data_IF_128810809404
#
_entry.id   IF_128810809404
#
_cell.length_a   1.000
_cell.length_b   1.000
_cell.length_c   1.000
_cell.angle_alpha   90.00
_cell.angle_beta   90.00
_cell.angle_gamma   90.00
#
_symmetry.space_group_name_H-M   'P 1'
#
loop_
_entity.id
_entity.type
_entity.pdbx_description
1 polymer ?
#
# COMPACT_ATOMS: atom_id res chain seq x y z
N UNK A 1 -11.22 -13.88 2.28
CA UNK A 1 -10.60 -12.41 1.35
C UNK A 1 -8.81 -13.04 1.17
N UNK A 2 -8.46 -12.91 0.14
CA UNK A 2 -6.92 -12.56 -0.43
C UNK A 2 -6.26 -11.34 0.00
N UNK A 3 -5.97 -11.15 1.02
CA UNK A 3 -5.49 -9.85 0.84
C UNK A 3 -3.48 -9.60 0.67
N UNK A 4 -3.40 -8.76 -0.14
CA UNK A 4 -1.65 -8.11 -0.71
C UNK A 4 -1.37 -7.54 0.41
N UNK A 5 -0.43 -8.02 1.71
CA UNK A 5 0.45 -7.13 2.47
C UNK A 5 1.10 -6.70 2.03
N UNK A 6 1.74 -5.51 1.43
CA UNK A 6 2.96 -4.77 1.23
C UNK A 6 4.04 -4.21 2.35
N UNK A 7 4.95 -4.72 2.69
CA UNK A 7 5.74 -4.39 3.90
C UNK A 7 6.83 -3.30 3.06
N UNK A 8 6.92 -2.26 3.27
CA UNK A 8 7.87 -1.39 2.62
C UNK A 8 8.69 -1.22 4.45
N UNK A 9 10.05 -1.85 4.86
CA UNK A 9 11.12 -1.68 5.73
C UNK A 9 12.36 -1.86 5.49
N UNK A 10 13.45 -1.44 5.45
CA UNK A 10 14.81 -2.25 5.34
C UNK A 10 15.20 -3.41 6.87
N UNK A 11 14.97 -2.95 7.68
CA UNK A 11 15.09 -3.82 8.94
C UNK A 11 13.88 -4.88 9.65
N UNK A 12 14.27 -6.07 9.18
CA UNK A 12 13.26 -7.11 9.73
C UNK A 12 12.60 -6.74 10.99
N UNK A 13 13.44 -6.05 12.56
CA UNK A 13 13.22 -6.24 13.51
C UNK A 13 12.38 -4.84 13.89
N UNK A 14 12.23 -3.80 12.91
CA UNK A 14 11.55 -3.07 12.73
C UNK A 14 10.31 -2.95 13.27
N UNK A 15 9.78 -1.86 13.85
CA UNK A 15 8.16 -1.30 14.51
C UNK A 15 7.24 -1.95 13.32
N UNK A 16 7.43 -1.48 11.80
CA UNK A 16 6.71 -1.75 10.68
C UNK A 16 6.90 -3.22 10.59
N UNK A 17 7.53 -3.90 10.76
CA UNK A 17 7.63 -5.62 10.78
C UNK A 17 6.65 -5.66 11.48
N UNK A 18 6.97 -5.57 12.27
CA UNK A 18 6.19 -5.99 14.00
C UNK A 18 4.14 -5.70 13.36
N UNK A 19 3.98 -5.07 13.01
CA UNK A 19 2.62 -4.48 12.50
C UNK A 19 2.57 -5.16 11.69
N UNK A 20 3.67 -5.71 10.17
CA UNK A 20 3.06 -6.49 9.15
C UNK A 20 2.64 -7.63 9.98
N UNK A 21 3.51 -8.21 10.63
CA UNK A 21 3.35 -9.63 11.95
C UNK A 21 1.77 -9.90 12.24
N UNK A 22 1.91 -8.50 13.26
CA UNK A 22 0.76 -8.19 13.91
C UNK A 22 -0.92 -8.01 12.51
N UNK A 23 -0.54 -7.91 11.59
CA UNK A 23 -1.27 -7.33 10.28
C UNK A 23 -1.46 -9.06 10.09
N UNK A 24 -1.24 -9.56 9.33
CA UNK A 24 -1.39 -11.22 8.94
C UNK A 24 -1.81 -11.77 10.15
N UNK A 25 -1.26 -11.66 11.27
CA UNK A 25 -1.77 -13.07 12.43
C UNK A 25 -3.49 -12.37 12.32
N UNK A 26 -3.75 -11.37 12.71
CA UNK A 26 -4.97 -10.71 12.67
C UNK A 26 -6.04 -11.23 11.20
N UNK A 27 -5.26 -10.86 10.39
CA UNK A 27 -6.25 -11.40 8.91
C UNK A 27 -6.42 -12.56 8.93
N UNK A 28 -5.19 -13.51 9.29
CA UNK A 28 -5.44 -15.05 9.36
C UNK A 28 -6.12 -16.01 10.22
N UNK A 29 -6.11 -15.31 11.64
CA UNK A 29 -7.13 -15.38 12.77
C UNK A 29 -8.56 -15.67 12.59
N UNK A 30 -8.92 -14.50 11.23
CA UNK A 30 -10.34 -13.91 11.26
C UNK A 30 -10.68 -15.01 9.64
N UNK A 31 -9.25 -16.14 8.95
CA UNK A 31 -10.49 -16.70 8.30
C UNK A 31 -10.12 -16.15 6.75
N UNK A 32 -8.80 -14.89 6.68
CA UNK A 32 -8.31 -14.47 5.61
C UNK A 32 -7.09 -14.99 4.85
N UNK A 33 -6.85 -15.16 3.62
CA UNK A 33 -5.50 -15.66 3.19
C UNK A 33 -4.72 -14.26 2.81
N UNK A 34 -3.42 -14.71 3.47
CA UNK A 34 -2.89 -13.22 3.66
C UNK A 34 -1.36 -13.57 2.43
N UNK A 35 -1.03 -12.48 1.42
CA UNK A 35 -0.14 -12.53 0.77
C UNK A 35 1.06 -11.73 1.20
N UNK A 36 2.08 -11.75 1.86
CA UNK A 36 2.67 -10.72 1.92
C UNK A 36 4.12 -10.47 0.66
N UNK A 37 4.10 -9.47 0.18
CA UNK A 37 4.92 -8.60 -0.33
C UNK A 37 5.88 -7.98 0.47
N UNK A 38 7.14 -8.39 1.17
CA UNK A 38 8.50 -7.39 1.67
C UNK A 38 9.28 -6.63 0.29
N UNK A 39 8.92 -5.78 -0.06
CA UNK A 39 9.83 -5.21 -1.04
C UNK A 39 11.35 -5.21 -0.27
N UNK A 40 11.16 -5.04 0.67
CA UNK A 40 13.09 -4.98 0.58
C UNK A 40 13.79 -6.61 0.46
N UNK A 41 12.89 -7.63 1.35
CA UNK A 41 13.22 -8.75 1.73
C UNK A 41 12.89 -9.24 0.11
N UNK A 42 12.27 -9.13 -0.68
CA UNK A 42 12.07 -9.15 -2.03
C UNK A 42 13.24 -8.54 -3.30
N UNK A 43 13.82 -7.51 -2.95
CA UNK A 43 15.28 -6.88 -3.67
C UNK A 43 14.55 -6.18 -4.85
N UNK A 44 13.20 -5.74 -4.43
CA UNK A 44 12.38 -5.14 -5.47
C UNK A 44 13.00 -3.64 -5.80
N UNK A 45 13.05 -4.02 -7.38
CA UNK A 45 13.84 -2.88 -7.83
C UNK A 45 12.87 -1.59 -8.24
N UNK A 46 12.76 -0.12 -7.13
CA UNK A 46 11.64 0.55 -7.51
C UNK A 46 11.42 1.81 -8.71
N UNK A 47 13.25 1.14 -9.32
CA UNK A 47 13.48 2.38 -10.78
C UNK A 47 12.28 1.77 -11.51
N UNK A 48 11.71 3.16 -12.45
CA UNK A 48 11.21 2.99 -13.34
C UNK A 48 12.20 3.01 -14.90
N UNK A 49 12.25 1.83 -15.09
CA UNK A 49 13.08 1.52 -16.29
C UNK A 49 12.56 2.29 -17.59
N UNK A 50 14.18 2.87 -18.38
CA UNK A 50 13.93 3.15 -20.05
C UNK A 50 12.77 2.18 -20.47
N UNK A 51 12.82 1.01 -20.72
CA UNK A 51 11.64 -0.07 -21.53
C UNK A 51 10.96 0.05 -21.14
N UNK A 52 10.31 -0.10 -19.76
CA UNK A 52 8.90 0.12 -19.23
C UNK A 52 8.11 1.64 -19.85
N UNK A 53 8.69 2.83 -19.50
CA UNK A 53 8.49 3.88 -20.18
C UNK A 53 8.43 3.91 -21.76
N UNK A 54 9.57 3.34 -22.21
CA UNK A 54 9.29 3.57 -23.92
C UNK A 54 8.02 2.97 -24.13
N UNK A 55 7.84 1.83 -23.61
CA UNK A 55 6.81 1.10 -23.81
C UNK A 55 5.31 1.29 -22.98
N UNK A 56 5.02 2.36 -22.51
CA UNK A 56 3.76 2.99 -21.60
C UNK A 56 2.53 3.22 -22.73
N UNK A 57 3.01 3.58 -23.48
CA UNK A 57 1.38 3.94 -24.39
C UNK A 57 1.50 2.83 -25.43
N UNK A 58 2.10 1.42 -25.31
CA UNK A 58 1.94 0.73 -26.41
C UNK A 58 0.70 -0.20 -26.09
N UNK A 59 -0.02 -1.00 -26.89
CA UNK A 59 -1.26 -1.49 -26.70
C UNK A 59 -1.21 -3.24 -27.30
N UNK A 60 -0.91 -4.02 -26.10
CA UNK A 60 -1.16 -3.95 -24.76
C UNK A 60 0.57 -3.51 -23.96
N UNK A 61 0.30 -2.87 -22.83
CA UNK A 61 1.55 -2.53 -22.18
C UNK A 61 2.16 -3.87 -21.80
N UNK A 62 3.38 -3.73 -21.48
CA UNK A 62 4.72 -4.84 -21.23
C UNK A 62 4.17 -4.77 -19.97
N UNK A 63 4.28 -5.74 -19.13
CA UNK A 63 3.81 -6.10 -17.95
C UNK A 63 4.97 -7.05 -17.41
N UNK A 64 5.54 -7.43 -18.13
CA UNK A 64 7.12 -8.66 -17.97
C UNK A 64 7.97 -8.30 -16.57
N UNK A 65 8.45 -7.35 -16.83
CA UNK A 65 9.09 -7.08 -15.39
C UNK A 65 8.51 -6.88 -14.12
N UNK A 66 7.39 -6.68 -14.25
CA UNK A 66 6.63 -6.90 -12.49
C UNK A 66 5.64 -8.22 -12.87
N UNK A 67 5.52 -9.04 -13.66
CA UNK A 67 4.50 -9.91 -14.14
C UNK A 67 3.87 -10.32 -12.96
N UNK A 68 4.96 -10.98 -11.98
CA UNK A 68 4.18 -11.89 -10.51
C UNK A 68 3.90 -10.97 -9.71
N UNK A 69 4.12 -9.66 -9.13
CA UNK A 69 3.66 -8.83 -8.35
C UNK A 69 1.84 -8.99 -8.95
N UNK A 70 1.99 -8.45 -10.37
CA UNK A 70 0.69 -8.03 -11.29
C UNK A 70 -0.32 -9.11 -11.23
N UNK A 71 -0.36 -10.44 -11.07
CA UNK A 71 -0.80 -11.74 -11.01
C UNK A 71 -1.19 -11.85 -8.98
N UNK A 72 -0.56 -11.19 -8.34
CA UNK A 72 -0.83 -11.26 -6.97
C UNK A 72 -1.67 -10.19 -6.83
N UNK A 73 -1.62 -9.18 -7.19
CA UNK A 73 -2.23 -7.92 -7.01
C UNK A 73 -4.14 -8.59 -7.82
N UNK A 74 -3.90 -8.93 -9.12
CA UNK A 74 -4.85 -9.37 -9.25
C UNK A 74 -5.99 -10.55 -8.70
N UNK A 75 -4.98 -11.40 -7.83
CA UNK A 75 -5.72 -12.12 -7.09
C UNK A 75 -6.05 -11.49 -6.04
N UNK A 76 -5.82 -10.90 -5.56
CA UNK A 76 -6.20 -9.96 -4.34
C UNK A 76 -7.77 -9.46 -4.07
N UNK A 77 -8.34 -9.79 -3.47
CA UNK A 77 -9.44 -8.46 -2.53
C UNK A 77 -9.22 -7.23 -2.15
N UNK A 78 -8.55 -7.57 -0.87
CA UNK A 78 -7.43 -6.32 -0.57
C UNK A 78 -6.15 -5.69 -0.42
N UNK A 79 -5.68 -4.81 -0.59
CA UNK A 79 -4.46 -3.94 -0.20
C UNK A 79 -4.07 -3.55 0.33
N UNK A 80 -3.63 -4.05 1.45
CA UNK A 80 -2.77 -3.42 3.02
C UNK A 80 -1.63 -3.15 2.76
N UNK A 81 -1.34 -1.65 3.00
CA UNK A 81 0.04 -1.17 3.19
C UNK A 81 0.82 -1.03 4.13
N UNK A 82 2.32 -1.61 4.66
CA UNK A 82 2.85 -1.38 5.91
C UNK A 82 4.12 -0.52 5.55
N UNK A 83 4.47 0.71 6.46
CA UNK A 83 5.41 1.37 5.69
C UNK A 83 5.75 2.98 6.93
N UNK A 84 6.82 2.98 7.25
CA UNK A 84 7.01 4.71 7.37
C UNK A 84 6.98 5.39 6.82
N UNK A 85 6.13 6.65 6.82
CA UNK A 85 6.07 8.18 6.34
C UNK A 85 7.85 8.51 6.27
N UNK A 86 7.95 8.56 5.47
CA UNK A 86 9.76 9.77 5.15
C UNK A 86 9.79 10.67 4.35
N UNK A 87 9.96 11.56 4.63
CA UNK A 87 9.43 13.15 4.14
C UNK A 87 8.47 13.41 4.08
N UNK A 88 7.44 13.22 4.57
CA UNK A 88 5.93 13.17 4.99
C UNK A 88 5.48 12.26 3.37
N UNK A 89 5.83 11.26 3.13
CA UNK A 89 5.97 10.40 2.16
C UNK A 89 5.97 9.32 1.74
N UNK A 90 5.74 8.52 0.77
CA UNK A 90 5.97 6.81 1.16
C UNK A 90 7.28 6.69 1.04
N UNK A 91 8.40 5.54 1.25
CA UNK A 91 9.92 5.33 1.32
C UNK A 91 9.91 5.07 -0.03
N UNK A 92 10.98 5.08 -1.41
CA UNK A 92 11.04 5.45 -2.14
C UNK A 92 10.81 4.26 -3.18
N UNK A 93 11.19 2.83 -2.23
CA UNK A 93 10.57 1.77 -2.75
C UNK A 93 9.26 1.36 -3.03
N UNK A 94 8.77 1.74 -2.12
CA UNK A 94 6.85 1.61 -2.11
C UNK A 94 6.43 2.86 -2.61
N UNK A 95 7.06 3.96 -3.22
CA UNK A 95 6.62 5.14 -4.45
C UNK A 95 6.79 3.95 -5.84
N UNK A 96 8.05 3.84 -6.01
CA UNK A 96 8.37 2.97 -6.98
C UNK A 96 7.40 1.48 -7.28
N UNK A 97 6.69 1.21 -6.35
CA UNK A 97 5.93 0.25 -6.64
C UNK A 97 5.07 0.54 -7.18
N UNK A 98 4.35 1.82 -6.58
CA UNK A 98 3.01 2.70 -7.35
C UNK A 98 3.59 3.08 -8.48
N UNK A 99 4.65 3.20 -9.11
CA UNK A 99 4.93 3.89 -10.03
C UNK A 99 5.12 2.42 -11.55
N UNK A 100 5.44 1.85 -11.02
CA UNK A 100 6.08 0.34 -11.97
C UNK A 100 4.25 -0.27 -12.27
N UNK A 101 4.19 -0.41 -10.72
CA UNK A 101 3.04 -1.34 -10.55
C UNK A 101 1.16 -0.39 -11.09
N UNK A 102 1.14 0.76 -10.86
CA UNK A 102 0.18 1.62 -11.24
C UNK A 102 0.14 1.95 -12.79
N UNK A 103 0.28 1.49 -13.76
CA UNK A 103 0.32 1.59 -15.07
C UNK A 103 -0.53 1.43 -15.74
N UNK A 104 -1.03 1.40 -17.25
CA UNK A 104 -2.11 1.17 -18.44
C UNK A 104 -1.97 -0.58 -18.34
N UNK A 105 -3.23 -0.82 -18.28
CA UNK A 105 -3.20 -2.62 -18.20
C UNK A 105 -2.74 -3.58 -17.33
N UNK A 106 -2.66 -2.65 -16.20
CA UNK A 106 -2.76 -3.05 -14.72
C UNK A 106 -3.66 -2.23 -13.85
N UNK A 107 -3.31 -1.20 -13.82
CA UNK A 107 -4.51 -0.56 -12.65
C UNK A 107 -5.64 0.55 -13.49
N UNK A 108 -5.27 0.75 -14.56
CA UNK A 108 -6.31 1.67 -15.41
C UNK A 108 -6.00 1.01 -16.91
N UNK A 109 -6.84 1.65 -17.75
CA UNK A 109 -6.68 1.70 -19.13
C UNK A 109 -7.53 2.77 -19.77
N UNK A 110 -7.29 3.10 -20.91
CA UNK A 110 -8.18 4.41 -21.41
C UNK A 110 -9.04 3.27 -22.57
N UNK A 111 -10.70 4.85 -22.22
CA UNK A 111 -11.71 4.39 -23.36
C UNK A 111 -11.51 4.22 -24.47
N UNK A 112 -12.32 3.77 -25.46
CA UNK A 112 -11.87 3.84 -26.59
C UNK A 112 -11.99 4.89 -27.20
N UNK A 113 -12.11 5.99 -26.58
CA UNK A 113 -12.08 7.56 -27.56
C UNK A 113 -10.91 8.02 -27.11
N UNK A 114 -10.13 7.63 -25.97
CA UNK A 114 -8.66 8.17 -25.26
C UNK A 114 -8.81 9.02 -24.35
N UNK A 115 -9.82 9.30 -23.95
CA UNK A 115 -9.66 10.20 -23.10
C UNK A 115 -10.07 10.31 -21.31
N UNK A 116 -10.79 9.08 -21.10
CA UNK A 116 -11.00 8.64 -19.75
C UNK A 116 -10.43 7.51 -19.02
N UNK A 117 -9.64 7.31 -18.22
CA UNK A 117 -9.10 6.77 -17.07
C UNK A 117 -10.48 5.75 -16.82
N UNK A 118 -10.43 4.65 -16.92
CA UNK A 118 -11.44 3.08 -16.64
C UNK A 118 -10.26 2.45 -15.35
N UNK A 119 -10.70 2.58 -14.53
CA UNK A 119 -10.52 1.61 -13.46
C UNK A 119 -9.77 0.12 -13.60
N UNK A 120 -9.23 -0.86 -13.08
CA UNK A 120 -8.98 -2.01 -13.94
C UNK A 120 -8.89 -2.71 -12.29
N UNK A 121 -8.27 -2.35 -11.32
CA UNK A 121 -8.45 -3.23 -9.94
C UNK A 121 -9.72 -2.74 -9.02
N UNK A 122 -10.67 -3.15 -9.87
CA UNK A 122 -12.06 -3.35 -9.45
C UNK A 122 -12.60 -4.49 -8.27
N UNK A 123 -11.57 -5.76 -8.59
CA UNK A 123 -11.20 -6.81 -7.28
C UNK A 123 -11.00 -6.56 -5.75
N UNK A 124 -9.89 -4.92 -6.15
CA UNK A 124 -9.60 -4.06 -4.48
C UNK A 124 -10.83 -3.55 -3.93
N UNK A 125 -11.42 -4.70 -3.09
CA UNK A 125 -12.45 -3.72 -2.41
C UNK A 125 -11.94 -2.89 -0.80
N UNK A 126 -10.72 -3.53 -0.44
CA UNK A 126 -10.11 -2.67 0.70
C UNK A 126 -8.75 -2.30 0.69
N UNK A 127 -8.87 -0.78 1.50
CA UNK A 127 -7.45 -0.53 1.10
C UNK A 127 -7.05 0.01 2.49
N UNK A 128 -5.77 -0.54 3.35
CA UNK A 128 -5.50 -0.04 4.36
C UNK A 128 -4.30 0.45 4.40
N UNK A 129 -3.83 1.72 4.80
CA UNK A 129 -2.83 1.87 4.93
C UNK A 129 -2.38 1.68 6.66
N UNK A 130 -1.26 1.08 7.47
CA UNK A 130 -0.62 0.82 8.58
C UNK A 130 0.68 1.56 8.80
N UNK A 131 0.52 2.82 8.97
CA UNK A 131 2.06 3.63 9.18
C UNK A 131 2.58 4.17 10.48
N UNK A 132 4.06 4.20 10.41
CA UNK A 132 4.11 5.33 11.34
C UNK A 132 4.95 6.27 11.22
N UNK A 133 5.44 7.28 11.74
CA UNK A 133 5.88 9.11 11.55
C UNK A 133 6.57 9.28 12.79
N UNK A 134 7.65 9.96 12.65
CA UNK A 134 7.97 10.61 13.66
C UNK A 134 7.95 12.07 13.99
N UNK A 135 7.04 12.39 12.97
CA UNK A 135 6.10 13.97 12.89
C UNK A 135 5.28 14.14 13.96
N UNK A 136 4.97 15.09 14.91
CA UNK A 136 3.94 14.90 15.66
C UNK A 136 2.10 15.30 14.73
N UNK A 137 1.51 14.86 15.16
CA UNK A 137 0.04 14.73 14.78
C UNK A 137 -0.60 15.96 13.96
N UNK A 138 -0.11 16.63 14.90
CA UNK A 138 -0.76 18.62 14.26
C UNK A 138 0.48 18.47 13.35
N UNK A 139 1.44 18.90 12.99
CA UNK A 139 2.24 18.72 11.70
C UNK A 139 2.20 17.72 10.76
N UNK A 140 1.77 16.84 10.48
CA UNK A 140 1.51 16.11 9.75
C UNK A 140 -0.23 15.99 9.43
N UNK A 141 -0.92 16.67 9.93
CA UNK A 141 -2.53 16.74 10.00
C UNK A 141 -2.79 18.40 9.45
N UNK A 142 -2.62 19.23 9.92
CA UNK A 142 -2.67 20.46 10.08
C UNK A 142 -1.83 21.40 8.78
N UNK A 143 -0.88 21.41 9.14
CA UNK A 143 0.26 22.22 8.19
C UNK A 143 0.85 21.53 6.95
N UNK A 144 1.08 20.27 6.99
CA UNK A 144 1.40 19.18 5.93
C UNK A 144 0.21 19.32 5.36
N UNK A 145 -0.82 18.98 5.57
CA UNK A 145 -2.29 18.75 4.94
C UNK A 145 -2.54 17.30 5.12
N UNK A 146 -1.70 16.49 5.80
CA UNK A 146 -2.27 14.72 5.44
C UNK A 146 -1.45 13.96 3.80
N UNK A 147 -0.37 14.57 3.64
CA UNK A 147 -0.49 14.56 2.22
C UNK A 147 -0.22 12.91 1.51
N UNK A 148 0.70 11.88 2.58
CA UNK A 148 0.52 10.34 2.21
C UNK A 148 -1.55 10.30 2.39
N UNK A 149 -2.26 10.35 2.88
CA UNK A 149 -3.86 9.73 2.70
C UNK A 149 -4.54 10.45 1.53
N UNK A 150 -4.08 12.03 1.75
CA UNK A 150 -4.98 12.47 -0.20
C UNK A 150 -4.13 11.52 -0.91
N UNK A 151 -3.05 11.25 -1.39
CA UNK A 151 -1.99 10.35 -2.32
C UNK A 151 -2.74 8.92 -2.38
N UNK A 152 -2.81 8.66 -1.02
CA UNK A 152 -3.88 6.95 -1.03
C UNK A 152 -5.02 6.78 -1.77
N UNK A 153 -6.41 7.92 -0.89
CA UNK A 153 -7.56 8.33 -1.17
C UNK A 153 -8.12 8.77 -2.28
N UNK A 154 -7.00 9.77 -2.39
CA UNK A 154 -7.88 10.47 -4.39
C UNK A 154 -7.07 10.09 -5.34
N UNK A 155 -5.80 9.91 -4.84
CA UNK A 155 -5.12 9.27 -5.81
C UNK A 155 -4.91 7.46 -6.78
N UNK A 156 -4.91 6.94 -5.17
CA UNK A 156 -4.79 5.56 -5.72
C UNK A 156 -5.76 4.82 -5.49
N UNK A 157 -7.00 4.62 -4.53
CA UNK A 157 -8.49 4.65 -4.08
C UNK A 157 -9.07 4.46 -5.64
N UNK A 158 -9.08 5.35 -6.68
CA UNK A 158 -9.74 5.99 -7.53
C UNK A 158 -9.38 4.65 -8.50
N UNK A 159 -8.69 4.22 -8.49
CA UNK A 159 -8.15 2.73 -9.37
C UNK A 159 -8.57 1.45 -8.99
N UNK A 160 -9.21 1.91 -8.04
CA UNK A 160 -9.99 0.02 -7.23
C UNK A 160 -11.10 0.45 -7.22
N UNK A 161 -12.04 -0.56 -6.42
CA UNK A 161 -13.50 -0.61 -6.43
C UNK A 161 -14.36 0.51 -6.30
N UNK A 162 -15.46 0.52 -6.40
CA UNK A 162 -16.36 1.73 -6.25
C UNK A 162 -16.71 1.92 -4.66
N UNK A 163 -17.13 0.68 -4.30
CA UNK A 163 -17.49 0.05 -2.90
C UNK A 163 -15.74 0.01 -1.87
N UNK A 164 -14.90 0.51 -2.28
CA UNK A 164 -13.57 0.77 -1.90
C UNK A 164 -14.17 0.77 -0.35
N UNK A 165 -13.59 0.16 0.79
CA UNK A 165 -13.31 0.67 2.12
C UNK A 165 -12.04 1.09 2.57
N UNK A 166 -11.64 2.58 3.03
CA UNK A 166 -10.54 3.09 2.42
C UNK A 166 -9.89 3.07 4.69
N UNK A 167 -8.75 2.81 4.66
CA UNK A 167 -8.80 3.13 6.74
C UNK A 167 -6.94 3.44 6.70
N UNK A 168 -6.44 4.34 7.03
CA UNK A 168 -5.22 4.55 7.71
C UNK A 168 -5.11 4.69 9.37
N UNK A 169 -4.34 4.12 9.73
CA UNK A 169 -3.83 4.32 11.01
C UNK A 169 -2.43 4.39 10.88
N UNK A 170 -2.57 5.23 11.86
CA UNK A 170 -0.70 6.19 12.12
C UNK A 170 -0.68 6.29 13.42
N UNK A 171 0.78 5.93 13.51
CA UNK A 171 1.24 6.26 15.11
C UNK A 171 2.69 7.22 14.94
N UNK A 172 1.61 8.49 15.54
CA UNK A 172 2.69 9.55 15.48
C UNK A 172 4.00 9.54 16.42
N UNK A 173 4.43 10.57 16.29
CA UNK A 173 5.91 10.99 17.84
C UNK A 173 6.78 9.67 17.71
N UNK A 174 7.06 9.05 16.43
CA UNK A 174 7.44 7.67 16.75
C UNK A 174 8.78 7.69 17.25
N UNK A 175 9.73 8.62 17.28
CA UNK A 175 10.95 9.18 17.46
C UNK A 175 11.04 9.49 18.85
N UNK A 176 9.65 9.71 19.82
CA UNK A 176 9.72 9.68 21.48
C UNK A 176 8.39 8.50 22.12
N UNK A 177 8.13 7.99 20.87
CA UNK A 177 7.53 7.20 21.45
C UNK A 177 7.80 5.81 22.59
N UNK A 178 6.61 5.15 23.88
CA UNK A 178 6.75 4.83 24.70
C UNK A 178 6.24 3.15 24.35
N UNK A 179 7.15 2.06 24.80
CA UNK A 179 6.88 0.48 24.58
C UNK A 179 5.19 0.50 24.52
N UNK A 180 4.64 1.43 25.56
CA UNK A 180 2.87 0.81 26.25
C UNK A 180 2.36 1.55 24.97
N UNK A 181 2.91 2.69 24.63
CA UNK A 181 2.31 3.30 23.21
C UNK A 181 2.44 2.28 22.12
N UNK A 182 3.47 2.17 21.78
CA UNK A 182 3.71 1.06 20.82
C UNK A 182 2.53 -0.50 20.76
N UNK A 183 2.57 -0.98 21.75
CA UNK A 183 1.76 -2.22 22.15
C UNK A 183 0.54 -1.52 21.44
N UNK A 184 -0.31 -0.82 22.49
CA UNK A 184 -1.38 -0.21 22.32
C UNK A 184 -1.67 0.15 21.16
N UNK A 185 -0.71 1.10 19.65
CA UNK A 185 -0.67 0.84 18.73
C UNK A 185 -1.22 -0.86 17.77
N UNK A 186 0.10 -1.73 18.68
CA UNK A 186 -0.26 -3.13 17.92
C UNK A 186 -1.83 -3.72 18.20
N UNK A 187 -2.22 -3.48 19.04
CA UNK A 187 -3.42 -3.75 19.92
C UNK A 187 -4.91 -2.91 18.99
N UNK A 188 -4.65 -1.79 18.70
CA UNK A 188 -5.84 -1.12 17.75
C UNK A 188 -5.62 -1.42 16.30
N UNK A 189 -4.02 -2.39 16.03
CA UNK A 189 -4.21 -2.38 14.30
C UNK A 189 -4.61 -3.91 14.09
N UNK A 190 -4.61 -5.04 15.47
CA UNK A 190 -5.29 -6.15 15.37
C UNK A 190 -6.91 -6.13 15.68
N UNK A 191 -7.17 -5.51 16.44
CA UNK A 191 -8.93 -4.54 16.43
C UNK A 191 -9.20 -4.74 15.39
N UNK A 192 -8.73 -3.83 14.48
CA UNK A 192 -9.16 -2.96 13.17
C UNK A 192 -9.35 -3.66 12.22
N UNK A 193 -8.50 -5.38 11.95
CA UNK A 193 -8.10 -6.22 11.32
C UNK A 193 -9.16 -7.15 11.45
N UNK A 194 -9.03 -7.57 12.64
CA UNK A 194 -10.36 -8.55 13.37
C UNK A 194 -11.72 -9.06 13.14
N UNK A 195 -12.42 -7.17 12.12
CA UNK A 195 -13.37 -6.80 12.20
C UNK A 195 -13.42 -6.71 10.62
N UNK A 196 -12.08 -7.11 9.94
CA UNK A 196 -12.92 -7.14 7.99
C UNK A 196 -13.49 -8.61 7.83
N UNK A 197 -14.07 -8.35 7.38
CA UNK A 197 -15.21 -9.23 7.10
C UNK A 197 -14.95 -9.38 4.98
#
# INVERSE_FOLDING_TARGET
>A
MRILLVLAHPLPESFAASVARTAREALEASGHVVDLIDLYGEDFDPRLSPAERRNYFDVPYDTSAVADIVARLRAADGLILVFPQWWFNFPAILKGFFDRIFAPGIAFTHDAAGGRIVPQLTNIRLLYALTTTGSPWWLVHLYMGNPVRRLLKRGIANFCSKKLVFRMLSLHDMDRTTEARRKAHLERVRKTLAAVW
#
